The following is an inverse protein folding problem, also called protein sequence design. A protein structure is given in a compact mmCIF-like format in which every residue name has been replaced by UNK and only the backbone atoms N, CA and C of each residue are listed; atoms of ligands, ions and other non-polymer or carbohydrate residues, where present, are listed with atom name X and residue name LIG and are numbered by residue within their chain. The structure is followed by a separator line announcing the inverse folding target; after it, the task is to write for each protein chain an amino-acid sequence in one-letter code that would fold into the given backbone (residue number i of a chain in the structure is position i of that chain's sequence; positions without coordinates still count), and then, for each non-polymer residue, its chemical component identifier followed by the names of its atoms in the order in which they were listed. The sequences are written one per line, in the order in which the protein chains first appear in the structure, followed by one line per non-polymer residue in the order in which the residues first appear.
data_IF_444012284429
#
_entry.id   IF_444012284429
#
_cell.length_a   1.000
_cell.length_b   1.000
_cell.length_c   1.000
_cell.angle_alpha   90.00
_cell.angle_beta   90.00
_cell.angle_gamma   90.00
#
_symmetry.space_group_name_H-M   'P 1'
#
loop_
_entity.id
_entity.type
_entity.pdbx_description
1 polymer ?
#
# COMPACT_ATOMS: atom_id res chain seq x y z
N UNK A 1 -10.35 12.92 16.43
CA UNK A 1 -10.77 11.51 16.57
C UNK A 1 -9.99 10.73 14.68
N UNK A 2 -9.32 9.96 15.17
CA UNK A 2 -9.21 8.95 13.67
C UNK A 2 -10.00 8.94 12.69
N UNK A 3 -10.08 8.88 11.68
CA UNK A 3 -11.09 8.66 10.41
C UNK A 3 -10.81 7.37 10.27
N UNK A 4 -10.73 6.13 11.40
CA UNK A 4 -11.44 4.98 11.28
C UNK A 4 -12.36 4.63 11.72
N UNK A 5 -13.50 3.61 11.52
CA UNK A 5 -14.43 2.99 11.73
C UNK A 5 -14.86 3.28 13.61
N UNK A 6 -13.57 2.96 14.25
CA UNK A 6 -13.29 2.71 15.65
C UNK A 6 -12.29 3.73 15.86
N UNK A 7 -12.42 5.21 16.13
CA UNK A 7 -11.39 6.50 16.15
C UNK A 7 -10.84 5.80 17.90
N UNK A 8 -11.41 5.47 18.81
CA UNK A 8 -10.97 4.46 19.99
C UNK A 8 -9.52 3.59 20.17
N UNK A 9 -9.78 2.88 19.13
CA UNK A 9 -8.99 1.57 18.40
C UNK A 9 -8.05 1.80 17.52
N UNK A 10 -7.71 3.19 16.70
CA UNK A 10 -7.30 3.52 15.82
C UNK A 10 -6.41 1.98 15.01
N UNK A 11 -7.58 1.41 14.44
CA UNK A 11 -7.53 -0.16 13.82
C UNK A 11 -7.27 0.49 12.21
N UNK A 12 -6.15 0.02 11.95
CA UNK A 12 -5.01 0.18 10.71
C UNK A 12 -5.87 -0.62 9.46
N UNK A 13 -6.43 -1.72 10.01
CA UNK A 13 -6.69 -3.22 9.19
C UNK A 13 -7.13 -3.02 8.05
N UNK A 14 -6.74 -3.05 6.79
CA UNK A 14 -7.22 -3.14 5.35
C UNK A 14 -8.01 -1.74 5.20
N UNK A 15 -7.60 -0.55 5.20
CA UNK A 15 -7.94 0.02 4.84
C UNK A 15 -8.09 0.56 3.81
N UNK A 16 -8.74 1.72 2.72
CA UNK A 16 -9.00 1.78 1.12
C UNK A 16 -7.55 2.62 0.95
N UNK A 17 -7.03 1.88 0.02
CA UNK A 17 -6.11 3.21 -0.96
C UNK A 17 -6.30 3.79 -1.78
N UNK A 18 -5.81 4.86 -2.32
CA UNK A 18 -6.08 5.49 -4.12
C UNK A 18 -5.24 5.80 -4.10
N UNK A 19 -3.69 5.46 -5.19
CA UNK A 19 -3.16 5.79 -5.72
C UNK A 19 -2.93 6.73 -7.06
N UNK A 20 -2.40 7.69 -7.38
CA UNK A 20 -2.88 8.55 -8.71
C UNK A 20 -1.29 8.68 -8.45
N UNK A 21 -1.17 8.83 -10.14
CA UNK A 21 0.60 9.67 -10.63
C UNK A 21 0.87 9.14 -11.97
N UNK A 22 1.86 10.23 -12.66
CA UNK A 22 2.47 9.53 -14.16
C UNK A 22 2.70 8.35 -13.74
N UNK A 23 3.22 7.73 -15.04
CA UNK A 23 3.76 6.22 -14.87
C UNK A 23 2.76 4.72 -14.68
N UNK A 24 1.57 5.22 -13.97
CA UNK A 24 0.58 4.05 -13.33
C UNK A 24 -0.22 3.86 -14.16
N UNK A 25 -0.70 2.92 -14.23
CA UNK A 25 -2.19 2.10 -15.10
C UNK A 25 -3.05 2.57 -13.76
N UNK A 26 -3.96 3.52 -14.06
CA UNK A 26 -4.88 4.09 -12.97
C UNK A 26 -6.38 3.53 -13.83
N UNK A 27 -7.05 3.44 -13.18
CA UNK A 27 -8.54 3.33 -13.59
C UNK A 27 -9.22 1.45 -12.89
N UNK A 28 -7.88 0.76 -12.45
CA UNK A 28 -8.20 -0.26 -12.08
C UNK A 28 -8.54 -0.29 -10.47
N UNK A 29 -9.22 -1.92 -9.93
CA UNK A 29 -9.64 -1.42 -8.48
C UNK A 29 -8.47 -2.94 -8.28
N UNK A 30 -7.52 -3.08 -7.74
CA UNK A 30 -6.89 -3.61 -7.01
C UNK A 30 -7.58 -4.40 -5.63
N UNK A 31 -7.33 -5.87 -5.49
CA UNK A 31 -8.06 -6.62 -3.99
C UNK A 31 -6.88 -7.86 -3.28
N UNK A 32 -6.52 -7.24 -2.27
CA UNK A 32 -5.85 -8.43 -1.18
C UNK A 32 -6.79 -9.18 -0.86
N UNK A 33 -6.24 -10.24 -0.03
CA UNK A 33 -6.97 -10.67 1.13
C UNK A 33 -7.03 -10.21 2.24
N UNK A 34 -8.72 -10.45 2.88
CA UNK A 34 -8.83 -9.43 3.54
C UNK A 34 -8.47 -9.97 5.12
N UNK A 35 -8.05 -10.84 5.24
CA UNK A 35 -7.60 -11.68 6.58
C UNK A 35 -6.09 -12.12 6.65
N UNK A 36 -5.87 -12.00 5.75
CA UNK A 36 -4.07 -12.12 5.34
C UNK A 36 -3.62 -11.26 3.99
N UNK A 37 -3.16 -10.10 4.55
CA UNK A 37 -3.61 -8.81 4.15
C UNK A 37 -1.72 -8.62 3.56
N UNK A 38 -2.38 -8.23 2.29
CA UNK A 38 -0.22 -7.87 1.57
C UNK A 38 -0.12 -6.06 2.63
N UNK A 39 1.05 -6.74 3.33
CA UNK A 39 1.43 -5.27 3.90
C UNK A 39 1.73 -4.22 2.95
N UNK A 40 0.68 -2.96 3.51
CA UNK A 40 0.90 -1.71 2.80
C UNK A 40 2.59 -1.27 2.56
N UNK A 41 3.49 -1.59 3.38
CA UNK A 41 5.05 -1.22 3.16
C UNK A 41 5.68 -1.73 1.76
N UNK A 42 5.08 -2.69 1.51
CA UNK A 42 5.20 -3.44 -0.29
C UNK A 42 4.89 -2.47 -1.13
N UNK A 43 3.90 -1.65 -0.83
CA UNK A 43 3.15 -0.21 -1.86
C UNK A 43 4.64 0.65 -1.96
N UNK A 44 4.90 1.11 -0.79
CA UNK A 44 6.37 2.08 -0.89
C UNK A 44 7.85 1.47 -1.83
N UNK A 45 7.98 0.14 -1.66
CA UNK A 45 8.53 -0.25 -2.27
C UNK A 45 8.52 -0.26 -3.89
N UNK A 46 7.62 -0.35 -4.36
CA UNK A 46 6.82 -0.37 -5.59
C UNK A 46 7.20 1.12 -5.85
N UNK A 47 6.67 1.85 -5.18
CA UNK A 47 6.75 3.78 -5.81
C UNK A 47 8.21 3.89 -5.88
N UNK A 48 9.04 3.61 -5.22
CA UNK A 48 10.09 4.11 -5.13
C UNK A 48 10.81 3.45 -6.85
N UNK A 49 10.47 2.30 -6.86
CA UNK A 49 10.96 1.59 -8.12
C UNK A 49 10.55 1.88 -9.64
N UNK A 50 8.96 2.45 -9.24
CA UNK A 50 8.32 3.01 -10.33
C UNK A 50 9.22 4.57 -10.16
N UNK A 51 9.32 4.63 -9.41
CA UNK A 51 10.53 6.16 -9.63
C UNK A 51 11.44 6.09 -10.30
N UNK A 52 12.21 4.75 -10.55
CA UNK A 52 13.76 4.45 -10.97
C UNK A 52 14.60 4.70 -9.75
N UNK A 53 14.13 4.30 -8.92
CA UNK A 53 15.39 4.00 -7.65
C UNK A 53 15.61 2.42 -7.40
N UNK A 54 16.79 2.03 -7.49
CA UNK A 54 16.93 0.41 -7.22
C UNK A 54 16.57 0.29 -5.58
N UNK A 55 15.78 -0.17 -5.55
CA UNK A 55 15.43 0.07 -3.77
C UNK A 55 14.74 -1.55 -3.87
N UNK A 56 15.30 -2.36 -2.96
CA UNK A 56 14.65 -3.38 -2.55
C UNK A 56 14.13 -3.89 -1.04
N UNK A 57 14.09 -3.25 -0.50
CA UNK A 57 13.15 -2.85 1.02
C UNK A 57 13.04 -1.44 1.46
N UNK A 58 12.02 -1.19 2.09
CA UNK A 58 11.60 0.59 2.62
C UNK A 58 10.71 -0.04 4.25
N UNK A 59 11.62 0.78 5.26
CA UNK A 59 11.23 0.64 6.70
C UNK A 59 11.59 -1.35 6.59
N UNK A 60 10.25 -2.07 7.59
CA UNK A 60 10.34 -3.07 7.56
C UNK A 60 9.98 -4.26 6.67
N UNK A 61 9.42 -3.52 5.45
CA UNK A 61 9.09 -4.28 4.47
C UNK A 61 10.37 -4.37 3.12
N UNK A 62 10.40 -5.23 2.68
CA UNK A 62 11.54 -6.42 1.62
C UNK A 62 10.49 -6.74 0.74
N UNK A 63 9.43 -6.18 0.76
CA UNK A 63 8.43 -6.83 -0.52
C UNK A 63 7.93 -5.88 -1.43
N UNK A 64 7.82 -6.34 -2.91
CA UNK A 64 6.81 -5.31 -3.75
C UNK A 64 5.46 -5.57 -4.18
N UNK A 65 4.74 -4.51 -3.96
CA UNK A 65 3.78 -4.64 -4.36
C UNK A 65 3.43 -5.26 -5.73
N UNK A 66 2.70 -6.35 -6.02
CA UNK A 66 1.83 -6.43 -7.18
C UNK A 66 0.21 -5.95 -7.87
N UNK A 67 0.63 -5.34 -8.52
CA UNK A 67 -1.13 -4.60 -9.02
C UNK A 67 -1.97 -6.30 -8.91
#
# INVERSE_FOLDING_TARGET
GSNLGNAAAHDPRNNPIILAGGGLKHGGYVTHNRNDNTPLGNLFVRMLQEMGMETDAFSTSSGVLRW
#
